data_IF_460669215528
#
_entry.id   IF_460669215528
#
_cell.length_a   1.000
_cell.length_b   1.000
_cell.length_c   1.000
_cell.angle_alpha   90.00
_cell.angle_beta   90.00
_cell.angle_gamma   90.00
#
_symmetry.space_group_name_H-M   'P 1'
#
loop_
_entity.id
_entity.type
_entity.pdbx_description
1 polymer ?
#
# COMPACT_ATOMS: atom_id res chain seq x y z
N UNK A 1 -2.64 -66.22 -16.42
CA UNK A 1 -1.28 -65.08 -15.70
C UNK A 1 -1.47 -63.60 -16.02
N UNK A 2 -1.78 -62.86 -15.15
CA UNK A 2 -2.27 -61.65 -15.05
C UNK A 2 -1.50 -60.33 -14.67
N UNK A 3 -1.00 -59.92 -16.17
CA UNK A 3 0.40 -58.82 -16.00
C UNK A 3 -1.21 -57.50 -14.75
N UNK A 4 0.19 -57.21 -14.26
CA UNK A 4 -0.09 -55.68 -13.18
C UNK A 4 0.89 -54.43 -13.35
N UNK A 5 0.30 -53.74 -13.18
CA UNK A 5 1.29 -52.35 -13.23
C UNK A 5 0.38 -51.16 -14.08
N UNK A 6 0.19 -49.88 -13.63
CA UNK A 6 0.98 -49.47 -12.54
C UNK A 6 -0.15 -48.29 -12.99
N UNK A 7 -1.33 -47.64 -11.84
CA UNK A 7 -1.94 -45.90 -11.79
C UNK A 7 -1.15 -45.73 -10.49
N UNK A 8 -0.51 -44.89 -10.21
CA UNK A 8 -0.28 -44.16 -8.77
C UNK A 8 -1.43 -43.24 -8.78
N UNK A 9 -2.44 -43.57 -7.74
CA UNK A 9 -3.36 -42.92 -7.45
C UNK A 9 -2.40 -42.27 -6.04
N UNK A 10 -2.28 -40.54 -6.38
CA UNK A 10 -2.06 -39.61 -4.91
C UNK A 10 -2.81 -40.10 -3.82
N UNK A 11 -2.36 -40.70 -2.94
CA UNK A 11 -2.55 -40.91 -1.71
C UNK A 11 -2.47 -39.61 -0.90
N UNK A 12 -3.77 -38.32 -0.99
CA UNK A 12 -4.03 -38.05 0.52
C UNK A 12 -4.72 -39.08 1.22
N UNK A 13 -3.88 -39.15 2.49
CA UNK A 13 -4.43 -40.02 3.81
C UNK A 13 -5.98 -39.09 3.96
N UNK A 14 -6.84 -40.06 3.60
CA UNK A 14 -7.65 -39.73 4.54
C UNK A 14 -7.96 -40.41 5.60
N UNK A 15 -7.95 -40.08 6.71
CA UNK A 15 -7.57 -40.75 7.74
C UNK A 15 -9.13 -41.27 8.59
N UNK A 16 -9.54 -41.88 8.73
CA UNK A 16 -11.16 -42.44 9.04
C UNK A 16 -10.90 -42.71 9.80
N UNK A 17 -12.08 -42.15 11.22
CA UNK A 17 -11.74 -42.40 12.89
C UNK A 17 -13.16 -43.03 12.76
N UNK A 18 -12.82 -43.87 14.22
CA UNK A 18 -14.00 -44.86 14.40
C UNK A 18 -14.79 -44.37 15.42
N UNK A 19 -15.96 -44.18 15.26
CA UNK A 19 -17.52 -43.12 16.05
C UNK A 19 -18.45 -44.49 15.91
N UNK A 20 -18.59 -44.86 17.23
CA UNK A 20 -20.13 -45.40 17.17
C UNK A 20 -20.00 -46.93 16.57
N UNK A 21 -18.34 -47.76 16.90
CA UNK A 21 -18.32 -48.73 15.67
C UNK A 21 -18.27 -48.41 13.91
N UNK A 22 -18.51 -47.63 13.86
CA UNK A 22 -18.60 -47.20 12.22
C UNK A 22 -17.40 -45.91 11.65
N UNK A 23 -16.74 -46.00 10.55
CA UNK A 23 -15.24 -45.71 10.27
C UNK A 23 -15.95 -44.00 9.63
N UNK A 24 -15.97 -42.71 9.88
CA UNK A 24 -16.10 -41.53 9.58
C UNK A 24 -15.25 -41.06 9.18
N UNK A 25 -15.41 -39.91 8.46
CA UNK A 25 -14.51 -39.12 7.92
C UNK A 25 -14.16 -37.70 9.06
N UNK A 26 -14.99 -37.48 9.60
CA UNK A 26 -14.93 -36.32 10.80
C UNK A 26 -15.78 -37.12 11.76
N UNK A 27 -15.47 -36.08 13.03
CA UNK A 27 -16.37 -35.73 14.42
C UNK A 27 -16.46 -34.28 14.95
N UNK A 28 -15.84 -33.85 13.97
CA UNK A 28 -15.29 -32.09 14.79
C UNK A 28 -14.44 -31.97 13.30
N UNK A 29 -14.93 -30.57 13.52
CA UNK A 29 -13.88 -30.02 12.29
C UNK A 29 -12.33 -29.88 11.90
N UNK A 30 -11.43 -29.60 12.98
CA UNK A 30 -10.40 -29.82 13.06
C UNK A 30 -10.02 -31.50 12.93
N UNK A 31 -10.72 -31.75 12.44
CA UNK A 31 -10.45 -33.42 11.50
C UNK A 31 -10.39 -33.48 9.66
N UNK A 32 -10.98 -32.59 9.12
CA UNK A 32 -10.66 -31.88 8.15
C UNK A 32 -9.77 -31.09 7.84
N UNK A 33 -9.37 -31.35 6.51
CA UNK A 33 -8.41 -30.13 6.02
C UNK A 33 -8.93 -29.03 5.64
N UNK A 34 -8.17 -27.58 5.59
CA UNK A 34 -8.41 -26.73 4.95
C UNK A 34 -9.50 -26.52 4.07
N UNK A 35 -10.43 -25.55 4.47
CA UNK A 35 -11.48 -25.42 3.31
C UNK A 35 -12.54 -26.30 3.85
N UNK A 36 -12.70 -27.44 5.01
CA UNK A 36 -13.35 -27.92 5.14
C UNK A 36 -13.84 -28.25 6.32
N UNK A 37 -15.22 -28.50 6.96
CA UNK A 37 -15.94 -28.47 7.70
C UNK A 37 -16.56 -29.56 8.47
N UNK A 38 -16.58 -30.28 9.52
CA UNK A 38 -17.51 -31.70 9.81
C UNK A 38 -19.29 -31.38 9.33
N UNK A 39 -19.88 -31.92 8.67
CA UNK A 39 -21.01 -32.17 9.26
C UNK A 39 -21.58 -33.23 9.90
N UNK A 40 -21.69 -32.92 11.13
CA UNK A 40 -22.23 -33.87 12.06
C UNK A 40 -23.08 -34.52 11.96
N UNK A 41 -24.06 -34.30 10.68
CA UNK A 41 -24.92 -35.13 10.37
C UNK A 41 -24.67 -36.17 9.63
N UNK A 42 -23.81 -35.63 8.64
CA UNK A 42 -23.15 -37.15 7.58
C UNK A 42 -22.15 -37.52 7.92
N UNK A 43 -21.42 -36.86 8.68
CA UNK A 43 -19.92 -37.07 9.37
C UNK A 43 -18.83 -37.31 8.16
N UNK A 44 -18.97 -36.17 7.06
CA UNK A 44 -18.35 -35.87 5.72
C UNK A 44 -17.77 -34.39 6.04
N UNK A 45 -16.31 -34.55 5.87
CA UNK A 45 -15.89 -33.46 5.68
C UNK A 45 -16.58 -32.57 3.88
N UNK A 46 -17.03 -31.75 4.57
CA UNK A 46 -17.63 -30.59 3.37
C UNK A 46 -17.25 -29.44 2.92
N UNK A 47 -17.13 -28.83 2.00
CA UNK A 47 -16.45 -27.55 1.42
C UNK A 47 -17.06 -26.34 2.00
N UNK A 48 -17.20 -26.20 3.28
CA UNK A 48 -17.55 -24.92 4.06
C UNK A 48 -16.70 -24.58 5.14
N UNK A 49 -17.35 -23.21 5.53
CA UNK A 49 -16.58 -22.53 6.81
C UNK A 49 -17.45 -21.83 7.46
N UNK A 50 -17.00 -21.18 8.90
CA UNK A 50 -18.05 -21.14 9.95
C UNK A 50 -17.92 -19.87 9.87
N UNK A 51 -18.85 -18.99 9.46
CA UNK A 51 -19.08 -17.36 9.91
C UNK A 51 -18.82 -17.12 10.85
N UNK A 52 -18.54 -17.79 12.08
CA UNK A 52 -18.70 -17.62 13.57
C UNK A 52 -17.32 -17.51 14.09
N UNK A 53 -16.41 -18.37 13.57
CA UNK A 53 -15.22 -18.55 14.13
C UNK A 53 -14.01 -18.36 12.77
N UNK A 54 -14.42 -18.47 11.42
CA UNK A 54 -13.40 -19.13 10.15
C UNK A 54 -12.90 -20.07 10.42
N UNK A 55 -13.37 -21.41 11.06
CA UNK A 55 -12.68 -22.31 11.15
C UNK A 55 -13.44 -23.10 10.04
N UNK A 56 -13.01 -24.05 9.61
CA UNK A 56 -12.64 -24.47 7.95
C UNK A 56 -11.89 -23.55 7.14
N UNK A 57 -11.51 -22.69 7.45
CA UNK A 57 -10.30 -21.55 6.62
C UNK A 57 -8.73 -21.47 7.17
N UNK A 58 -8.04 -21.79 5.71
CA UNK A 58 -7.12 -21.52 6.21
C UNK A 58 -6.23 -20.25 7.10
N UNK A 59 -5.43 -20.42 8.21
CA UNK A 59 -4.96 -19.01 8.74
C UNK A 59 -4.64 -17.74 7.60
N UNK A 60 -5.20 -16.77 8.31
CA UNK A 60 -5.26 -15.73 7.78
C UNK A 60 -6.51 -15.11 6.17
N UNK A 61 -7.41 -16.09 6.71
CA UNK A 61 -8.74 -16.18 5.66
C UNK A 61 -9.82 -16.40 6.08
N UNK A 62 -10.85 -15.56 5.74
CA UNK A 62 -11.72 -15.56 6.70
C UNK A 62 -13.73 -16.06 5.68
N UNK A 63 -14.08 -16.36 6.20
CA UNK A 63 -15.44 -17.02 5.90
C UNK A 63 -16.61 -15.83 5.46
N UNK A 64 -16.85 -16.06 3.94
CA UNK A 64 -17.89 -14.90 3.84
C UNK A 64 -19.39 -15.25 3.50
N UNK A 65 -19.85 -16.56 3.95
CA UNK A 65 -21.32 -16.19 4.45
C UNK A 65 -21.85 -17.09 3.01
N UNK A 66 -20.93 -17.52 2.30
CA UNK A 66 -21.30 -18.73 1.28
C UNK A 66 -19.92 -19.18 0.87
N UNK A 67 -19.94 -20.07 1.97
CA UNK A 67 -18.87 -21.02 2.29
C UNK A 67 -18.00 -21.09 1.48
N UNK A 68 -17.47 -19.63 1.32
CA UNK A 68 -15.94 -19.48 0.64
C UNK A 68 -15.23 -18.81 1.68
N UNK A 69 -13.51 -19.71 1.68
CA UNK A 69 -12.68 -18.83 2.45
C UNK A 69 -12.31 -17.77 1.28
N UNK A 70 -11.94 -16.63 1.98
CA UNK A 70 -11.69 -15.45 1.11
C UNK A 70 -10.97 -14.50 2.06
N UNK A 71 -10.02 -13.55 1.85
CA UNK A 71 -8.98 -12.68 2.40
C UNK A 71 -9.35 -12.11 3.21
N UNK A 72 -10.64 -10.99 2.85
CA UNK A 72 -10.87 -10.08 3.84
C UNK A 72 -12.81 -10.07 3.03
N UNK A 73 -13.86 -9.92 4.23
CA UNK A 73 -14.91 -9.41 4.00
C UNK A 73 -14.98 -8.16 4.58
N UNK A 74 -14.43 -7.37 5.65
CA UNK A 74 -14.61 -6.21 6.21
C UNK A 74 -13.01 -5.77 6.19
N UNK A 75 -12.62 -4.30 6.50
CA UNK A 75 -11.17 -3.46 6.97
C UNK A 75 -11.11 -3.82 8.05
N UNK A 76 -11.85 -4.75 9.11
CA UNK A 76 -11.58 -5.07 10.38
C UNK A 76 -10.45 -6.51 10.40
N UNK A 77 -10.58 -7.35 9.10
CA UNK A 77 -10.22 -8.61 9.10
C UNK A 77 -9.08 -7.72 7.98
N UNK A 78 -8.28 -6.81 7.70
CA UNK A 78 -7.12 -6.45 7.41
C UNK A 78 -5.97 -5.77 8.62
N UNK A 79 -4.52 -6.24 8.06
CA UNK A 79 -3.94 -5.40 9.47
C UNK A 79 -2.61 -4.69 8.44
N UNK A 80 -2.35 -3.69 9.25
CA UNK A 80 -1.20 -2.97 9.04
C UNK A 80 -1.96 -1.72 7.96
N UNK A 81 -1.32 -1.64 6.72
CA UNK A 81 -1.42 -0.60 5.71
C UNK A 81 -2.46 -1.77 4.60
N UNK A 82 -3.19 -2.45 4.99
CA UNK A 82 -4.05 -2.59 4.10
C UNK A 82 -5.38 -2.47 4.47
N UNK A 83 -6.45 -2.48 3.16
CA UNK A 83 -7.85 -2.73 3.54
C UNK A 83 -8.62 -3.57 2.14
N UNK A 84 -9.97 -3.80 3.04
CA UNK A 84 -10.61 -5.58 2.07
C UNK A 84 -11.46 -4.48 1.25
N UNK A 85 -10.93 -4.96 -0.29
CA UNK A 85 -11.67 -4.74 -1.03
C UNK A 85 -12.77 -5.44 -1.69
N UNK A 86 -14.16 -5.39 -0.97
CA UNK A 86 -15.84 -6.35 -1.01
C UNK A 86 -16.04 -6.35 -1.64
N UNK A 87 -15.62 -5.80 -2.90
CA UNK A 87 -16.12 -6.33 -4.63
C UNK A 87 -15.33 -7.78 -4.44
N UNK A 88 -13.96 -8.23 -4.30
CA UNK A 88 -13.58 -9.29 -4.41
C UNK A 88 -13.23 -10.38 -3.80
N UNK A 89 -13.08 -9.49 -2.47
CA UNK A 89 -12.63 -9.87 -1.13
C UNK A 89 -11.08 -10.58 -0.89
N UNK A 90 -10.47 -9.93 -1.82
CA UNK A 90 -8.55 -9.35 -1.66
C UNK A 90 -8.60 -7.98 -0.88
N UNK A 91 -7.53 -7.95 0.20
CA UNK A 91 -6.60 -7.65 0.24
C UNK A 91 -5.98 -5.96 -0.62
N UNK A 92 -6.28 -4.95 -0.35
CA UNK A 92 -5.90 -3.85 -1.16
C UNK A 92 -4.67 -3.18 -0.39
N UNK A 93 -2.99 -2.80 -0.80
CA UNK A 93 -2.63 -1.94 -0.32
C UNK A 93 -3.10 -0.52 -0.11
N UNK A 94 -3.12 -0.16 1.41
CA UNK A 94 -3.11 1.05 1.41
C UNK A 94 -1.50 2.44 1.93
N UNK A 95 -2.21 3.23 2.44
CA UNK A 95 -1.06 4.09 2.86
C UNK A 95 -1.54 5.11 4.09
N UNK A 96 -1.50 5.71 4.81
CA UNK A 96 -1.08 6.42 5.94
C UNK A 96 -1.44 8.20 5.59
N UNK A 97 -1.74 8.80 5.45
CA UNK A 97 -1.54 10.26 5.09
C UNK A 97 -1.05 10.94 6.24
N UNK A 98 -0.81 10.60 7.75
CA UNK A 98 -0.66 11.30 8.70
C UNK A 98 0.99 10.64 8.77
N UNK A 99 1.49 9.64 9.13
CA UNK A 99 3.02 9.21 9.02
C UNK A 99 3.52 8.36 7.50
N UNK A 100 2.99 8.28 6.50
CA UNK A 100 3.42 7.92 5.09
C UNK A 100 3.71 6.44 5.36
N UNK A 101 3.11 5.42 6.74
CA UNK A 101 3.06 4.34 6.67
C UNK A 101 2.65 3.64 5.49
N UNK A 102 3.07 2.57 4.94
CA UNK A 102 2.44 1.88 3.67
C UNK A 102 3.70 1.87 2.59
N UNK A 103 4.02 3.00 2.16
CA UNK A 103 4.93 3.38 1.85
C UNK A 103 6.63 3.16 1.99
N UNK A 104 6.90 3.17 0.57
CA UNK A 104 8.39 2.77 0.46
C UNK A 104 9.29 3.95 0.84
N UNK A 105 10.33 4.16 1.54
CA UNK A 105 11.15 5.04 1.61
C UNK A 105 11.42 6.37 0.62
N UNK A 106 11.15 7.58 1.17
CA UNK A 106 11.51 8.30 -0.04
C UNK A 106 9.97 8.89 -0.83
N UNK A 107 8.66 8.14 -0.31
CA UNK A 107 7.84 8.21 -0.87
C UNK A 107 7.20 8.72 0.59
N UNK A 108 5.59 9.85 0.03
CA UNK A 108 4.59 10.00 0.97
C UNK A 108 3.06 10.22 0.28
N UNK A 109 2.67 9.67 0.97
CA UNK A 109 0.88 8.92 1.22
C UNK A 109 -0.03 10.16 0.47
N UNK A 110 -0.95 9.83 -0.59
CA UNK A 110 -1.82 11.13 -1.13
C UNK A 110 -2.84 11.65 -0.72
N UNK A 111 -3.23 10.59 0.09
CA UNK A 111 -4.13 10.55 0.99
C UNK A 111 -5.40 9.98 0.03
N UNK A 112 -5.37 9.39 -1.06
CA UNK A 112 -6.38 8.35 -1.69
C UNK A 112 -5.46 7.02 -1.86
N UNK A 113 -4.50 6.75 -1.00
CA UNK A 113 -3.95 4.83 -1.17
C UNK A 113 -2.65 4.84 -1.95
N UNK A 114 -2.77 5.81 -2.77
CA UNK A 114 -1.56 6.03 -3.67
C UNK A 114 -0.11 6.56 -2.72
N UNK A 115 1.06 5.61 -3.10
CA UNK A 115 2.52 6.46 -2.28
C UNK A 115 3.38 7.11 -3.62
N UNK A 116 3.23 8.36 -3.59
CA UNK A 116 3.67 9.54 -4.83
C UNK A 116 5.21 10.00 -4.23
N UNK A 117 5.98 10.38 -5.04
CA UNK A 117 7.24 11.11 -4.20
C UNK A 117 6.80 12.20 -3.67
N UNK A 118 6.13 13.08 -3.58
CA UNK A 118 5.52 14.41 -2.99
C UNK A 118 3.94 14.69 -3.43
N UNK A 119 3.54 15.34 -2.42
CA UNK A 119 2.35 15.88 -2.48
C UNK A 119 2.46 16.89 -2.60
N UNK A 120 3.52 17.84 -1.56
CA UNK A 120 3.94 19.54 -1.62
C UNK A 120 5.31 19.77 -2.09
N UNK A 121 6.13 20.30 -2.14
CA UNK A 121 7.27 21.06 -2.33
C UNK A 121 8.32 20.94 -1.11
N UNK A 122 7.65 20.49 -0.09
CA UNK A 122 7.91 20.31 1.66
C UNK A 122 9.06 18.95 1.27
N UNK A 123 8.01 18.11 0.70
CA UNK A 123 8.57 16.61 0.19
C UNK A 123 9.72 16.47 -0.54
N UNK A 124 9.95 17.38 -1.60
CA UNK A 124 11.13 16.99 -2.25
C UNK A 124 12.13 17.70 -1.25
N UNK A 125 13.91 17.70 -2.03
CA UNK A 125 15.32 18.01 -1.65
C UNK A 125 14.94 19.64 -2.20
N UNK A 126 15.86 19.98 -1.96
CA UNK A 126 16.44 21.57 -2.28
C UNK A 126 16.65 21.23 -3.97
N UNK A 127 16.24 22.69 -4.49
CA UNK A 127 16.10 22.56 -6.40
C UNK A 127 15.18 21.87 -6.48
N UNK A 128 14.48 21.23 -5.89
CA UNK A 128 13.13 20.25 -6.71
C UNK A 128 11.92 20.84 -6.35
N UNK A 129 10.63 20.77 -7.01
CA UNK A 129 9.62 20.99 -6.25
C UNK A 129 8.76 20.09 -7.12
N UNK A 130 7.83 19.90 -6.43
CA UNK A 130 6.43 18.72 -6.38
C UNK A 130 5.63 19.24 -7.72
N UNK A 131 5.98 18.48 -9.11
CA UNK A 131 4.83 18.25 -9.83
C UNK A 131 4.26 17.54 -10.40
N UNK A 132 2.71 17.59 -10.16
CA UNK A 132 1.88 16.06 -10.64
C UNK A 132 2.23 15.18 -9.92
N UNK A 133 2.94 14.77 -8.58
CA UNK A 133 3.14 13.83 -7.49
C UNK A 133 4.62 13.36 -8.03
N UNK A 134 5.48 13.90 -8.60
CA UNK A 134 7.15 13.99 -8.66
C UNK A 134 7.79 14.96 -8.37
N UNK A 135 9.10 14.75 -7.93
CA UNK A 135 9.90 15.99 -7.52
C UNK A 135 11.09 16.46 -8.87
N UNK A 136 10.49 17.62 -9.89
CA UNK A 136 11.29 17.88 -10.65
C UNK A 136 12.19 19.19 -10.75
N UNK A 137 12.83 18.98 -11.45
CA UNK A 137 14.21 19.86 -11.42
C UNK A 137 13.67 21.30 -11.57
N UNK A 138 13.02 22.20 -11.11
CA UNK A 138 12.35 23.32 -11.03
C UNK A 138 12.14 24.10 -9.52
N UNK A 139 11.50 25.21 -10.22
CA UNK A 139 11.33 25.49 -8.42
C UNK A 139 9.37 26.68 -8.48
N UNK A 140 9.03 26.84 -7.16
CA UNK A 140 7.77 27.61 -7.52
C UNK A 140 7.73 29.01 -7.67
N UNK A 141 7.74 29.69 -8.56
CA UNK A 141 7.10 31.00 -8.95
C UNK A 141 6.42 31.62 -7.71
N UNK A 142 5.55 30.64 -7.11
CA UNK A 142 4.61 31.77 -6.18
C UNK A 142 5.04 31.85 -4.71
N UNK A 143 6.04 30.93 -4.22
CA UNK A 143 6.43 30.72 -2.65
C UNK A 143 7.91 30.36 -3.09
N UNK A 144 8.79 30.23 -3.74
CA UNK A 144 10.25 30.07 -4.01
C UNK A 144 10.86 28.38 -3.59
N UNK A 145 9.68 28.02 -3.51
CA UNK A 145 10.21 26.26 -2.89
C UNK A 145 10.10 25.86 -4.04
N UNK A 146 11.57 24.80 -3.87
CA UNK A 146 12.11 24.15 -4.86
C UNK A 146 13.79 24.72 -4.34
N UNK A 147 13.83 26.03 -4.31
CA UNK A 147 14.77 27.35 -4.32
C UNK A 147 15.76 26.71 -3.09
N UNK A 148 17.12 26.89 -2.69
CA UNK A 148 17.68 26.99 -1.64
C UNK A 148 17.36 28.66 -0.90
N UNK A 149 17.91 28.43 0.69
CA UNK A 149 17.07 29.47 1.16
C UNK A 149 18.42 30.96 0.75
N UNK A 150 17.48 31.70 0.36
CA UNK A 150 17.68 33.49 0.14
C UNK A 150 17.95 33.45 -1.69
N UNK A 151 17.56 32.08 -2.37
CA UNK A 151 17.25 32.50 -3.78
C UNK A 151 15.51 32.52 -3.79
N UNK A 152 15.41 33.21 -4.89
CA UNK A 152 13.79 32.83 -5.46
C UNK A 152 13.62 32.47 -6.87
N UNK A 153 12.30 31.81 -7.22
CA UNK A 153 12.10 31.57 -8.70
C UNK A 153 12.36 32.46 -9.58
N UNK A 154 12.64 32.66 -10.91
CA UNK A 154 12.73 33.11 -11.87
C UNK A 154 11.85 33.02 -12.85
N UNK A 155 10.38 32.17 -12.74
CA UNK A 155 9.62 31.37 -13.37
C UNK A 155 9.88 31.13 -14.30
N UNK A 156 10.88 30.91 -14.92
CA UNK A 156 11.62 30.11 -15.26
C UNK A 156 12.09 28.50 -15.06
N UNK A 157 12.04 28.03 -14.11
CA UNK A 157 12.17 27.20 -13.05
C UNK A 157 13.79 27.12 -12.49
N UNK A 158 14.33 28.60 -12.91
CA UNK A 158 15.58 28.45 -12.21
C UNK A 158 16.02 29.54 -10.86
N UNK A 159 16.22 28.96 -9.86
CA UNK A 159 16.61 29.28 -8.62
C UNK A 159 17.88 30.76 -8.68
N UNK A 160 17.30 31.62 -8.31
CA UNK A 160 18.65 33.07 -9.19
C UNK A 160 18.55 33.63 -7.64
N UNK A 161 19.24 34.84 -7.28
CA UNK A 161 19.80 35.01 -6.17
C UNK A 161 18.64 36.27 -5.77
N UNK A 162 17.93 36.93 -7.16
CA UNK A 162 16.97 37.90 -7.11
C UNK A 162 15.85 38.23 -8.78
N UNK A 163 14.95 38.39 -8.40
CA UNK A 163 14.21 39.34 -9.39
C UNK A 163 13.45 40.38 -9.06
N UNK A 164 13.85 40.94 -8.27
CA UNK A 164 13.19 42.20 -8.12
C UNK A 164 13.93 42.62 -6.91
N UNK A 165 14.21 43.97 -6.29
CA UNK A 165 14.89 44.77 -5.39
C UNK A 165 14.40 44.24 -3.86
N UNK A 166 13.36 44.03 -3.86
CA UNK A 166 13.20 43.32 -2.54
C UNK A 166 13.48 42.01 -2.21
N UNK A 167 13.67 41.15 -3.26
CA UNK A 167 14.94 39.79 -2.63
C UNK A 167 15.85 40.00 -2.25
N UNK A 168 16.39 41.41 -2.91
CA UNK A 168 18.13 41.55 -1.61
C UNK A 168 17.78 42.45 -0.63
N UNK A 169 18.97 41.99 0.33
CA UNK A 169 18.99 42.56 1.80
C UNK A 169 19.73 43.63 1.57
N UNK A 170 19.38 44.62 2.52
CA UNK A 170 20.13 45.81 2.93
C UNK A 170 20.06 46.75 1.79
N UNK A 171 21.39 47.08 1.32
CA UNK A 171 21.47 48.45 0.60
C UNK A 171 22.10 47.43 -1.10
N UNK A 172 21.05 46.47 -1.33
CA UNK A 172 21.81 46.12 -2.37
C UNK A 172 20.29 45.67 -3.65
N UNK A 173 19.99 46.15 -4.59
CA UNK A 173 19.63 46.30 -6.08
C UNK A 173 19.73 44.97 -6.31
N UNK A 174 18.82 44.76 -7.18
CA UNK A 174 18.63 43.54 -8.13
C UNK A 174 18.83 44.21 -9.43
N UNK A 175 20.11 43.30 -10.23
CA UNK A 175 20.55 43.11 -11.45
C UNK A 175 19.79 42.08 -12.14
N UNK A 176 18.32 42.98 -12.43
CA UNK A 176 17.33 41.86 -13.62
C UNK A 176 18.55 41.04 -14.92
N UNK A 177 19.13 41.53 -15.20
CA UNK A 177 20.25 40.72 -16.20
C UNK A 177 20.96 39.51 -15.56
N UNK A 178 21.59 39.76 -14.75
CA UNK A 178 22.85 38.63 -14.10
C UNK A 178 22.02 38.21 -13.02
N UNK A 179 20.65 38.61 -12.64
CA UNK A 179 19.85 37.85 -11.39
C UNK A 179 20.75 37.71 -10.01
N UNK A 180 21.57 38.96 -9.88
CA UNK A 180 22.34 38.99 -8.56
C UNK A 180 22.13 40.33 -7.56
N UNK A 181 21.95 40.16 -6.52
CA UNK A 181 22.03 41.39 -5.83
C UNK A 181 23.22 42.05 -5.67
N UNK A 182 23.11 43.45 -6.43
CA UNK A 182 24.58 44.08 -6.66
C UNK A 182 24.51 45.30 -5.81
N UNK A 183 25.65 45.96 -5.14
CA UNK A 183 25.87 47.11 -4.46
C UNK A 183 24.83 48.01 -5.50
N UNK A 184 24.29 49.04 -4.87
CA UNK A 184 23.30 50.25 -5.68
C UNK A 184 24.17 50.97 -6.12
N UNK A 185 25.69 51.36 -5.75
CA UNK A 185 26.55 52.11 -6.34
C UNK A 185 27.24 51.40 -7.92
N UNK A 186 26.73 50.12 -7.98
CA UNK A 186 27.85 49.60 -8.82
C UNK A 186 26.45 49.81 -10.33
N UNK A 187 25.32 49.86 -10.06
CA UNK A 187 24.18 49.97 -11.13
C UNK A 187 24.10 51.09 -12.00
N UNK A 188 24.51 51.97 -11.60
CA UNK A 188 24.62 53.59 -11.92
C UNK A 188 25.13 53.86 -13.26
#
# INVERSE_FOLDING_TARGET
>A
MFHLHRLQFLRMQRRNLCYNLHCVECTQDSHCSDNFECNLTSNTCENTCSDADNSGCQSGFVCDGADNCVQCTQNSDCNGNFECNTTNNTYEATCSATDNSGCAPDFVCDGADNCVECVSDADCDDNFACNANVCETTCSATDDSGCAANYVCDGADNCVECTEDSDCTGNFECDTISQTCEDSCQLC
#
